data_IF_354605214774
#
_entry.id   IF_354605214774
#
_cell.length_a   1.000
_cell.length_b   1.000
_cell.length_c   1.000
_cell.angle_alpha   90.00
_cell.angle_beta   90.00
_cell.angle_gamma   90.00
#
_symmetry.space_group_name_H-M   'P 1'
#
loop_
_entity.id
_entity.type
_entity.pdbx_description
1 polymer ?
#
# COMPACT_ATOMS: atom_id res chain seq x y z
N UNK A 1 -11.94 29.30 61.75
CA UNK A 1 -10.73 28.24 61.75
C UNK A 1 -10.97 27.69 60.41
N UNK A 2 -12.05 26.24 60.45
CA UNK A 2 -12.69 25.66 59.64
C UNK A 2 -13.19 26.38 58.41
N UNK A 3 -13.70 27.25 58.37
CA UNK A 3 -14.86 28.08 57.46
C UNK A 3 -13.84 28.00 56.20
N UNK A 4 -12.95 29.12 57.39
CA UNK A 4 -11.52 30.18 56.28
C UNK A 4 -10.47 28.87 55.43
N UNK A 5 -10.69 27.55 55.70
CA UNK A 5 -9.91 26.11 55.27
C UNK A 5 -10.88 25.66 53.78
N UNK A 6 -12.15 25.62 54.48
CA UNK A 6 -12.86 25.21 52.99
C UNK A 6 -13.27 26.72 51.81
N UNK A 7 -13.51 27.77 52.47
CA UNK A 7 -12.84 28.63 51.15
C UNK A 7 -12.18 28.60 50.48
N UNK A 8 -10.86 28.33 51.58
CA UNK A 8 -9.56 28.39 50.65
C UNK A 8 -9.42 27.28 49.71
N UNK A 9 -9.89 26.36 50.40
CA UNK A 9 -10.11 25.02 49.02
C UNK A 9 -11.13 25.07 48.27
N UNK A 10 -12.11 25.55 48.61
CA UNK A 10 -12.98 25.64 46.83
C UNK A 10 -12.41 26.77 46.01
N UNK A 11 -11.85 27.89 46.57
CA UNK A 11 -11.30 29.04 45.42
C UNK A 11 -10.45 28.04 45.21
N UNK A 12 -9.30 27.18 45.62
CA UNK A 12 -8.09 26.72 44.75
C UNK A 12 -8.73 26.01 43.66
N UNK A 13 -9.97 25.06 44.41
CA UNK A 13 -10.46 24.00 43.10
C UNK A 13 -11.30 25.05 41.78
N UNK A 14 -11.79 26.05 42.38
CA UNK A 14 -12.02 26.96 41.02
C UNK A 14 -11.78 27.60 40.22
N UNK A 15 -10.10 28.37 40.64
CA UNK A 15 -9.08 28.61 40.10
C UNK A 15 -8.50 27.44 39.18
N UNK A 16 -8.14 26.06 39.79
CA UNK A 16 -7.44 24.94 39.20
C UNK A 16 -8.60 24.75 38.04
N UNK A 17 -10.02 24.22 38.42
CA UNK A 17 -10.48 24.31 37.02
C UNK A 17 -10.48 25.45 35.85
N UNK A 18 -10.69 26.51 35.99
CA UNK A 18 -10.44 27.78 35.03
C UNK A 18 -9.14 27.34 34.47
N UNK A 19 -8.03 27.34 34.76
CA UNK A 19 -6.47 27.08 34.61
C UNK A 19 -6.89 26.15 33.63
N UNK A 20 -7.80 24.88 34.20
CA UNK A 20 -7.27 23.82 32.84
C UNK A 20 -8.01 24.13 31.85
N UNK A 21 -9.13 24.59 31.79
CA UNK A 21 -10.34 24.51 30.34
C UNK A 21 -9.85 25.61 29.68
N UNK A 22 -8.78 26.83 30.38
CA UNK A 22 -8.63 27.74 29.43
C UNK A 22 -7.13 27.23 28.64
N UNK A 23 -6.14 26.28 29.52
CA UNK A 23 -4.77 26.25 29.18
C UNK A 23 -4.44 25.00 28.46
N UNK A 24 -5.21 23.86 28.83
CA UNK A 24 -5.11 22.21 28.91
C UNK A 24 -4.73 22.31 26.96
N UNK A 25 -5.49 22.78 26.10
CA UNK A 25 -4.66 22.65 24.43
C UNK A 25 -3.61 23.58 24.48
N UNK A 26 -3.29 24.70 25.06
CA UNK A 26 -2.39 25.72 24.65
C UNK A 26 -0.77 24.56 24.95
N UNK A 27 0.24 24.56 23.51
CA UNK A 27 1.14 23.86 23.65
C UNK A 27 0.98 22.43 23.74
N UNK A 28 0.40 21.64 23.63
CA UNK A 28 -0.21 20.20 23.45
C UNK A 28 0.27 20.35 21.87
N UNK A 29 0.75 19.52 21.14
CA UNK A 29 1.03 18.61 19.97
C UNK A 29 0.63 17.32 20.23
N UNK A 30 0.03 17.06 19.27
CA UNK A 30 -0.39 15.41 19.33
C UNK A 30 -0.11 15.20 17.25
N UNK A 31 0.92 14.16 17.46
CA UNK A 31 0.94 13.74 15.70
C UNK A 31 0.78 11.99 15.96
N UNK A 32 0.02 11.79 15.03
CA UNK A 32 -0.67 10.34 14.26
C UNK A 32 0.34 10.27 13.07
N UNK A 33 1.11 9.55 13.19
CA UNK A 33 2.02 8.94 11.43
C UNK A 33 2.05 7.53 11.46
N UNK A 34 1.99 6.73 10.44
CA UNK A 34 2.15 5.86 9.54
C UNK A 34 3.94 5.64 9.81
N UNK A 35 4.46 5.03 9.77
CA UNK A 35 6.12 4.30 9.94
C UNK A 35 6.13 4.15 8.44
N UNK A 36 5.46 3.22 8.02
CA UNK A 36 5.84 3.18 6.20
C UNK A 36 4.81 3.72 5.69
N UNK A 37 4.97 4.40 3.93
CA UNK A 37 3.73 5.03 3.03
C UNK A 37 3.57 3.75 2.43
N UNK A 38 3.56 2.55 1.86
CA UNK A 38 3.34 1.08 1.46
C UNK A 38 4.15 0.46 1.75
N UNK A 39 2.92 -1.30 2.02
CA UNK A 39 3.71 -2.06 2.83
C UNK A 39 2.67 -3.15 1.47
N UNK A 40 3.03 -4.19 1.77
CA UNK A 40 1.94 -5.65 1.18
C UNK A 40 1.58 -6.38 2.32
N UNK A 41 0.09 -6.54 2.01
CA UNK A 41 -0.95 -7.38 2.69
C UNK A 41 0.04 -8.57 3.16
N UNK A 42 -0.69 -8.73 4.46
CA UNK A 42 0.45 -9.91 5.35
C UNK A 42 1.62 -9.24 6.52
N UNK A 43 2.00 -8.13 5.56
CA UNK A 43 3.14 -7.62 6.25
C UNK A 43 2.92 -6.78 7.51
N UNK A 44 3.92 -6.54 8.60
CA UNK A 44 3.94 -5.77 9.55
C UNK A 44 4.97 -4.62 9.23
N UNK A 45 3.63 -2.94 9.76
CA UNK A 45 4.18 -2.02 10.05
C UNK A 45 4.15 -0.76 11.51
N UNK A 46 4.47 -0.23 11.65
CA UNK A 46 3.86 0.63 12.97
C UNK A 46 3.58 1.72 12.83
N UNK A 47 2.61 2.38 13.81
CA UNK A 47 1.71 3.49 14.06
C UNK A 47 2.65 4.20 14.80
N UNK A 48 3.07 5.80 14.91
CA UNK A 48 4.00 6.19 15.70
C UNK A 48 2.75 7.27 16.24
N UNK A 49 3.17 7.40 17.64
CA UNK A 49 2.45 8.36 18.06
C UNK A 49 3.20 9.08 18.77
N UNK A 50 3.14 10.29 18.79
CA UNK A 50 4.10 11.52 19.21
C UNK A 50 3.04 12.95 19.93
N UNK A 51 3.31 12.91 21.65
CA UNK A 51 2.78 13.57 22.09
C UNK A 51 3.46 14.92 23.19
N UNK A 52 3.01 15.73 22.47
CA UNK A 52 4.48 16.97 23.26
C UNK A 52 3.41 17.87 23.90
N UNK A 53 3.75 17.64 25.69
CA UNK A 53 2.88 18.83 26.44
C UNK A 53 4.38 19.90 26.89
N UNK A 54 4.16 20.55 25.66
CA UNK A 54 5.41 22.22 26.08
C UNK A 54 4.56 22.90 27.12
N UNK A 55 4.31 22.81 27.82
CA UNK A 55 3.90 23.78 29.12
C UNK A 55 3.87 23.02 30.80
N UNK A 56 3.92 24.56 31.30
CA UNK A 56 4.33 23.76 32.98
C UNK A 56 2.98 23.33 33.45
N UNK A 57 1.80 23.07 32.76
CA UNK A 57 0.47 22.78 33.36
C UNK A 57 0.59 21.51 33.03
N UNK A 58 0.56 20.63 34.17
CA UNK A 58 0.49 18.86 33.62
C UNK A 58 -0.66 18.19 33.22
N UNK A 59 -0.83 17.32 32.80
CA UNK A 59 -2.18 16.34 32.62
C UNK A 59 -2.25 14.95 32.74
N UNK A 60 -2.56 15.00 34.18
CA UNK A 60 -2.53 13.89 35.40
C UNK A 60 -2.91 12.34 34.08
N UNK A 61 -4.72 12.68 33.43
CA UNK A 61 -4.26 11.66 32.07
C UNK A 61 -5.31 12.50 30.96
N UNK A 62 -4.46 11.92 29.77
CA UNK A 62 -5.02 12.68 28.64
C UNK A 62 -5.59 11.18 27.60
N UNK A 63 -6.63 11.02 27.42
CA UNK A 63 -7.34 10.02 26.91
C UNK A 63 -6.87 10.44 25.47
N UNK A 64 -6.36 9.19 24.48
CA UNK A 64 -6.19 9.54 22.87
C UNK A 64 -7.03 8.73 22.54
N UNK A 65 -7.82 8.90 21.23
CA UNK A 65 -8.67 8.12 20.40
C UNK A 65 -8.14 8.63 19.23
N UNK A 66 -8.12 7.22 18.50
CA UNK A 66 -7.88 7.02 17.16
C UNK A 66 -9.00 6.40 16.39
N UNK A 67 -9.49 6.58 15.36
CA UNK A 67 -10.30 6.10 14.44
C UNK A 67 -9.70 5.24 13.26
N UNK A 68 -9.58 3.97 13.12
CA UNK A 68 -8.76 3.05 11.62
C UNK A 68 -9.66 2.24 11.32
N UNK A 69 -9.76 1.86 10.59
CA UNK A 69 -9.77 0.18 9.72
C UNK A 69 -9.67 -0.89 10.45
N UNK A 70 -10.35 -1.90 10.42
CA UNK A 70 -10.30 -2.94 11.15
C UNK A 70 -9.26 -3.83 10.88
N UNK A 71 -8.93 -3.67 9.38
CA UNK A 71 -8.29 -4.39 8.22
C UNK A 71 -6.83 -4.06 8.98
N UNK A 72 -6.79 -3.34 9.97
CA UNK A 72 -5.34 -3.33 10.65
C UNK A 72 -5.46 -3.95 11.55
N UNK A 73 -4.70 -4.75 12.38
CA UNK A 73 -4.51 -5.66 13.31
C UNK A 73 -3.57 -5.47 14.78
N UNK A 74 -3.52 -5.10 15.52
CA UNK A 74 -2.86 -4.89 16.63
C UNK A 74 -2.57 -5.85 16.90
N UNK A 75 -1.68 -5.87 18.03
CA UNK A 75 -1.33 -6.61 18.91
C UNK A 75 -2.46 -7.13 20.05
N UNK A 76 -2.46 -8.57 20.90
CA UNK A 76 -3.36 -8.69 21.76
C UNK A 76 -3.11 -7.52 23.02
N UNK A 77 -2.41 -6.84 23.49
CA UNK A 77 -2.79 -6.17 24.43
C UNK A 77 -2.80 -4.27 23.85
N UNK A 78 -2.99 -3.94 22.74
CA UNK A 78 -3.87 -2.71 22.32
C UNK A 78 -5.30 -3.58 21.88
N UNK A 79 -5.51 -4.62 22.09
CA UNK A 79 -7.01 -5.02 21.50
C UNK A 79 -7.84 -4.93 23.05
N UNK A 80 -7.15 -4.74 23.86
CA UNK A 80 -8.00 -4.63 25.19
C UNK A 80 -9.15 -3.35 25.21
N UNK A 81 -8.33 -2.25 24.39
CA UNK A 81 -9.37 -0.90 24.32
C UNK A 81 -9.82 -0.63 23.21
N UNK A 82 -9.92 -1.86 22.51
CA UNK A 82 -10.69 -1.17 20.83
C UNK A 82 -12.14 -1.78 21.37
N UNK A 83 -13.14 -0.74 20.69
CA UNK A 83 -15.03 -0.77 20.62
C UNK A 83 -14.79 -1.13 19.05
N UNK A 84 -15.68 -2.29 19.05
CA UNK A 84 -15.66 -3.14 17.87
C UNK A 84 -17.07 -2.66 16.98
N UNK A 85 -17.18 -1.82 15.83
CA UNK A 85 -18.25 -1.14 14.89
C UNK A 85 -17.23 -1.65 13.64
N UNK A 86 -17.58 -0.67 12.28
CA UNK A 86 -16.85 -1.14 11.03
C UNK A 86 -15.51 -0.33 11.00
N UNK A 87 -15.84 0.47 12.49
CA UNK A 87 -14.11 1.17 12.63
C UNK A 87 -13.34 0.78 14.13
N UNK A 88 -12.11 0.47 13.86
CA UNK A 88 -11.29 0.19 15.34
C UNK A 88 -11.26 1.63 15.84
N UNK A 89 -11.80 2.18 16.99
CA UNK A 89 -11.74 2.93 17.73
C UNK A 89 -10.54 2.40 19.07
N UNK A 90 -9.57 3.09 18.75
CA UNK A 90 -8.39 2.77 19.48
C UNK A 90 -8.54 3.75 20.59
N UNK A 91 -8.62 3.74 22.24
CA UNK A 91 -8.23 5.08 22.90
C UNK A 91 -6.80 4.16 24.17
N UNK A 92 -6.09 5.13 24.09
CA UNK A 92 -4.71 4.86 24.75
C UNK A 92 -4.69 6.00 26.09
N UNK A 93 -4.28 5.40 26.95
CA UNK A 93 -4.00 6.65 27.98
C UNK A 93 -2.76 7.03 28.55
N UNK A 94 -2.50 8.61 28.63
CA UNK A 94 -0.87 8.67 28.83
C UNK A 94 -0.82 9.78 30.01
N UNK A 95 0.03 10.20 30.86
CA UNK A 95 0.28 11.19 32.00
C UNK A 95 1.05 11.98 31.29
N UNK A 96 1.08 13.09 31.43
CA UNK A 96 2.56 13.92 31.30
C UNK A 96 2.38 15.08 32.33
N UNK A 97 3.78 14.94 32.63
CA UNK A 97 4.00 16.33 33.78
C UNK A 97 4.42 17.31 32.50
N UNK A 98 5.11 18.30 33.36
CA UNK A 98 5.49 19.75 33.05
C UNK A 98 6.80 19.69 31.18
N UNK A 99 6.85 19.81 30.20
CA UNK A 99 7.32 20.21 28.75
C UNK A 99 8.34 18.67 28.87
N UNK A 100 7.13 17.75 29.09
CA UNK A 100 7.27 16.12 28.33
C UNK A 100 6.80 15.64 27.14
N UNK A 101 7.81 14.63 26.60
CA UNK A 101 7.23 14.33 25.19
C UNK A 101 6.92 13.16 25.56
N UNK A 102 6.07 12.39 25.53
CA UNK A 102 6.00 10.90 25.07
C UNK A 102 5.61 10.07 23.38
N UNK A 103 6.86 9.32 22.86
CA UNK A 103 6.89 8.73 21.87
C UNK A 103 6.59 6.87 22.16
N UNK A 104 5.47 6.71 21.20
CA UNK A 104 4.69 5.48 20.94
C UNK A 104 4.63 4.75 19.79
N UNK A 105 5.15 3.69 19.32
CA UNK A 105 5.22 2.73 18.36
C UNK A 105 4.46 1.58 18.89
N UNK A 106 3.21 1.18 17.86
CA UNK A 106 2.49 0.51 17.76
C UNK A 106 2.15 -0.43 16.78
N UNK A 107 3.02 -1.65 16.54
CA UNK A 107 2.99 -2.45 15.46
C UNK A 107 1.48 -3.18 15.30
N UNK A 108 1.38 -3.30 14.17
CA UNK A 108 0.15 -3.81 13.73
C UNK A 108 0.69 -4.86 12.21
N UNK A 109 -0.28 -5.33 12.18
CA UNK A 109 -0.82 -6.33 10.94
C UNK A 109 -1.40 -6.08 9.65
N UNK A 110 -1.24 -5.72 8.45
CA UNK A 110 -2.53 -5.31 7.34
C UNK A 110 -2.87 -6.66 6.72
N UNK A 111 -4.50 -6.68 7.10
CA UNK A 111 -5.13 -8.34 6.98
C UNK A 111 -5.46 -8.10 5.67
N UNK A 112 -5.82 -6.89 5.38
CA UNK A 112 -6.51 -6.53 3.93
C UNK A 112 -5.77 -5.56 3.08
N UNK A 113 -5.50 -5.55 1.24
CA UNK A 113 -5.05 -4.55 0.54
C UNK A 113 -6.21 -3.42 0.62
N UNK A 114 -5.99 -2.45 0.12
CA UNK A 114 -6.68 -1.18 0.64
C UNK A 114 -5.81 0.25 0.84
N UNK A 115 -6.63 1.62 0.46
CA UNK A 115 -5.41 2.51 1.59
C UNK A 115 -6.45 3.22 2.77
N UNK A 116 -5.46 3.28 3.49
CA UNK A 116 -5.51 3.36 4.88
C UNK A 116 -4.96 5.07 5.22
N UNK A 117 -6.43 5.74 5.83
CA UNK A 117 -6.11 7.28 6.39
C UNK A 117 -6.43 7.17 7.62
N UNK A 118 -5.95 8.23 8.26
CA UNK A 118 -5.93 8.43 9.70
C UNK A 118 -6.42 9.99 9.66
N UNK A 119 -7.28 10.84 9.36
CA UNK A 119 -7.71 12.47 9.35
C UNK A 119 -7.72 12.80 10.89
N UNK A 120 -7.70 12.29 11.68
CA UNK A 120 -8.03 12.84 13.03
C UNK A 120 -7.57 11.98 14.29
N UNK A 121 -7.36 12.95 15.56
CA UNK A 121 -7.36 11.99 17.00
C UNK A 121 -8.08 12.83 17.58
N UNK A 122 -8.67 12.21 18.59
CA UNK A 122 -9.61 12.62 19.45
C UNK A 122 -8.92 12.47 20.98
N UNK A 123 -8.75 14.15 21.46
CA UNK A 123 -8.36 13.66 22.81
C UNK A 123 -8.82 14.40 23.86
N UNK A 124 -9.07 13.65 24.99
CA UNK A 124 -9.42 14.14 26.32
C UNK A 124 -8.83 13.74 27.26
N UNK A 125 -8.27 15.23 28.08
CA UNK A 125 -7.82 15.70 29.05
C UNK A 125 -8.57 15.64 30.52
N UNK A 126 -8.35 15.23 31.74
CA UNK A 126 -8.53 15.40 32.68
C UNK A 126 -7.50 16.48 34.05
N UNK A 127 -8.20 16.82 34.64
CA UNK A 127 -7.94 18.01 35.14
C UNK A 127 -7.10 16.89 36.63
N UNK A 128 -6.93 17.80 37.78
CA UNK A 128 -6.07 17.04 38.93
C UNK A 128 -7.24 16.20 39.57
N UNK A 129 -8.48 16.58 39.49
CA UNK A 129 -9.53 15.73 40.61
C UNK A 129 -10.57 14.98 39.51
N UNK A 130 -10.18 15.00 38.14
CA UNK A 130 -10.63 13.88 37.53
C UNK A 130 -11.86 13.89 37.59
N UNK A 131 -12.53 15.14 37.20
CA UNK A 131 -14.33 15.36 37.17
C UNK A 131 -14.73 15.48 36.00
N UNK A 132 -13.83 16.13 34.88
CA UNK A 132 -14.79 16.65 33.85
C UNK A 132 -13.40 16.69 32.69
N UNK A 133 -13.90 15.90 31.79
CA UNK A 133 -13.09 15.71 30.35
C UNK A 133 -13.43 16.60 29.60
N UNK A 134 -12.14 17.20 29.37
CA UNK A 134 -11.92 18.36 28.30
C UNK A 134 -11.54 17.84 27.08
N UNK A 135 -12.04 18.14 25.84
CA UNK A 135 -12.25 17.71 24.48
C UNK A 135 -11.58 18.40 23.57
N UNK A 136 -10.89 17.53 22.57
CA UNK A 136 -10.59 18.37 21.47
C UNK A 136 -9.91 17.34 20.36
N UNK A 137 -10.01 17.99 19.56
CA UNK A 137 -9.84 16.98 18.36
C UNK A 137 -8.36 18.07 17.44
N UNK A 138 -8.13 16.69 17.03
CA UNK A 138 -6.55 17.18 16.30
C UNK A 138 -6.09 16.38 15.23
N UNK A 139 -6.48 17.23 13.84
CA UNK A 139 -6.28 16.87 12.66
C UNK A 139 -5.23 16.34 12.26
N UNK A 140 -5.19 15.28 11.80
CA UNK A 140 -4.07 14.54 11.19
C UNK A 140 -3.91 14.03 9.84
N UNK A 141 -2.89 14.10 9.13
CA UNK A 141 -2.99 13.75 7.49
C UNK A 141 -1.72 12.74 7.42
N UNK A 142 -2.30 11.54 7.50
CA UNK A 142 -1.18 10.09 7.00
C UNK A 142 -2.04 9.45 6.30
N UNK A 143 -1.59 8.58 5.35
CA UNK A 143 -1.95 7.68 4.87
C UNK A 143 -0.89 6.66 4.41
N UNK A 144 -1.79 5.22 4.46
CA UNK A 144 -0.97 4.36 3.80
C UNK A 144 -1.14 3.53 2.88
N UNK A 145 -0.65 2.66 1.95
CA UNK A 145 -1.50 1.86 1.17
C UNK A 145 -0.97 0.22 1.36
N UNK A 146 -1.62 -0.01 1.23
CA UNK A 146 -1.93 -1.68 1.71
C UNK A 146 -1.29 -2.18 -0.02
N UNK A 147 -0.25 -2.65 -0.37
CA UNK A 147 -0.47 -3.79 -2.18
C UNK A 147 -0.80 -4.63 -1.78
N UNK A 148 -1.66 -5.79 -2.46
CA UNK A 148 -2.04 -7.13 -2.90
C UNK A 148 -1.16 -7.82 -1.95
N UNK A 149 -1.10 -8.89 -1.34
CA UNK A 149 0.10 -10.04 -1.17
C UNK A 149 0.89 -10.84 -2.53
N UNK A 150 2.24 -10.69 -2.71
CA UNK A 150 2.37 -11.54 -3.48
C UNK A 150 2.54 -12.86 -3.07
N UNK A 151 2.16 -13.65 -4.31
CA UNK A 151 2.11 -15.25 -4.06
C UNK A 151 2.75 -16.07 -4.91
N UNK A 152 3.75 -16.12 -4.43
CA UNK A 152 4.80 -17.52 -5.25
C UNK A 152 4.55 -18.91 -5.24
N UNK A 153 3.76 -19.55 -5.98
CA UNK A 153 3.91 -20.67 -5.90
C UNK A 153 4.12 -21.13 -7.25
N UNK A 154 4.49 -22.85 -7.37
CA UNK A 154 4.90 -23.58 -8.39
C UNK A 154 3.99 -23.61 -9.93
N UNK A 155 3.06 -23.32 -9.55
CA UNK A 155 1.57 -22.76 -10.85
C UNK A 155 1.77 -21.47 -11.38
N UNK A 156 2.13 -20.41 -10.85
CA UNK A 156 2.68 -19.27 -11.58
C UNK A 156 3.79 -19.12 -11.90
N UNK A 157 4.67 -19.78 -11.36
CA UNK A 157 6.06 -19.88 -11.95
C UNK A 157 6.35 -20.84 -13.09
N UNK A 158 4.91 -22.06 -13.46
CA UNK A 158 4.72 -22.40 -14.43
C UNK A 158 4.38 -21.87 -15.62
N UNK A 159 3.18 -21.08 -15.51
CA UNK A 159 2.52 -19.85 -16.49
C UNK A 159 3.50 -18.87 -16.51
N UNK A 160 4.62 -18.18 -16.19
CA UNK A 160 5.08 -17.26 -16.17
C UNK A 160 6.17 -18.26 -17.31
N UNK A 161 6.73 -19.36 -17.36
CA UNK A 161 7.63 -20.25 -17.82
C UNK A 161 6.91 -20.30 -19.72
N UNK A 162 5.67 -20.78 -19.60
CA UNK A 162 5.10 -21.28 -20.41
C UNK A 162 4.90 -19.76 -21.50
N UNK A 163 4.45 -18.98 -20.84
CA UNK A 163 4.29 -17.86 -21.46
C UNK A 163 5.48 -16.65 -22.18
N UNK A 164 6.79 -16.90 -21.04
CA UNK A 164 7.70 -16.68 -21.77
C UNK A 164 8.58 -17.50 -23.00
N UNK A 165 8.31 -18.69 -22.63
CA UNK A 165 8.41 -19.66 -23.98
C UNK A 165 7.57 -19.83 -25.52
N UNK A 166 6.62 -19.18 -25.28
CA UNK A 166 5.15 -18.93 -26.14
C UNK A 166 5.93 -17.61 -27.21
N UNK A 167 6.37 -16.90 -26.22
CA UNK A 167 7.02 -15.21 -26.46
C UNK A 167 8.42 -15.08 -27.41
N UNK A 168 9.27 -15.88 -26.73
CA UNK A 168 10.57 -16.29 -27.38
C UNK A 168 10.27 -17.16 -28.53
N UNK A 169 9.01 -17.96 -28.82
CA UNK A 169 9.04 -18.60 -29.71
C UNK A 169 8.39 -17.93 -31.22
N UNK A 170 7.61 -17.20 -30.78
CA UNK A 170 6.54 -16.57 -31.34
C UNK A 170 8.16 -15.33 -32.08
N UNK A 171 8.81 -14.66 -31.09
CA UNK A 171 9.86 -13.94 -32.13
C UNK A 171 10.73 -14.41 -32.83
N UNK A 172 10.67 -15.61 -32.56
CA UNK A 172 11.69 -16.24 -33.79
C UNK A 172 10.75 -16.48 -34.97
N UNK A 173 9.90 -17.18 -35.52
CA UNK A 173 9.09 -17.11 -35.73
C UNK A 173 8.98 -15.74 -37.12
N UNK A 174 8.80 -14.43 -36.85
CA UNK A 174 8.32 -13.77 -36.70
C UNK A 174 9.41 -12.68 -37.29
N UNK A 175 10.67 -13.09 -38.02
CA UNK A 175 11.71 -12.09 -38.17
C UNK A 175 11.51 -10.58 -39.54
N UNK A 176 11.41 -9.93 -38.76
CA UNK A 176 11.07 -8.72 -39.88
C UNK A 176 12.15 -8.76 -40.84
N UNK A 177 12.11 -8.96 -42.15
CA UNK A 177 12.73 -9.06 -43.40
C UNK A 177 13.36 -7.47 -43.63
N UNK A 178 12.85 -6.17 -42.40
CA UNK A 178 13.07 -4.98 -43.10
C UNK A 178 14.30 -4.64 -41.95
N UNK A 179 14.57 -5.34 -40.97
CA UNK A 179 15.41 -5.11 -39.51
C UNK A 179 16.43 -6.08 -39.78
N UNK A 180 17.75 -5.23 -40.24
CA UNK A 180 19.07 -6.36 -40.96
C UNK A 180 19.37 -6.49 -39.40
N UNK A 181 19.99 -7.02 -38.92
CA UNK A 181 20.64 -7.29 -37.53
C UNK A 181 21.92 -7.45 -37.77
N UNK A 182 22.71 -8.39 -38.81
CA UNK A 182 24.39 -8.60 -39.07
C UNK A 182 23.73 -9.62 -40.20
N UNK A 183 25.15 -10.46 -40.17
CA UNK A 183 25.72 -11.51 -41.42
C UNK A 183 25.85 -12.80 -40.43
N UNK A 184 25.76 -13.94 -40.80
CA UNK A 184 26.29 -14.99 -40.34
C UNK A 184 26.92 -16.05 -41.28
N UNK A 185 27.44 -17.40 -40.80
CA UNK A 185 27.75 -18.15 -41.99
C UNK A 185 26.47 -19.37 -42.38
N UNK A 186 26.15 -19.40 -43.29
CA UNK A 186 25.08 -20.61 -43.50
C UNK A 186 24.97 -21.68 -42.91
N UNK A 187 24.17 -21.98 -42.25
CA UNK A 187 23.48 -23.84 -42.05
C UNK A 187 22.55 -24.02 -42.90
N UNK A 188 22.63 -25.60 -42.81
CA UNK A 188 21.88 -26.40 -43.85
C UNK A 188 20.60 -25.88 -43.67
N UNK A 189 19.63 -25.82 -42.61
CA UNK A 189 18.49 -25.16 -41.88
C UNK A 189 18.03 -23.83 -42.68
N UNK A 190 18.71 -22.95 -43.30
CA UNK A 190 18.63 -21.72 -43.52
C UNK A 190 17.95 -21.86 -45.19
N UNK A 191 17.33 -21.02 -45.43
CA UNK A 191 16.46 -21.06 -46.53
C UNK A 191 17.25 -20.38 -47.73
N UNK A 192 17.39 -20.39 -48.95
CA UNK A 192 18.22 -20.03 -49.69
C UNK A 192 18.27 -18.59 -49.93
N UNK A 193 16.80 -18.19 -49.67
CA UNK A 193 16.64 -16.79 -50.20
C UNK A 193 17.27 -16.04 -49.27
N UNK A 194 17.50 -16.30 -48.30
CA UNK A 194 18.48 -15.68 -47.00
C UNK A 194 19.86 -15.30 -47.21
N UNK A 195 20.53 -15.89 -48.45
CA UNK A 195 21.99 -15.97 -48.54
C UNK A 195 22.42 -14.56 -48.91
N UNK A 196 23.92 -13.83 -48.38
CA UNK A 196 23.72 -12.57 -49.15
C UNK A 196 25.37 -13.17 -49.77
N UNK A 197 24.52 -12.86 -50.97
CA UNK A 197 25.62 -13.22 -52.68
C UNK A 197 26.93 -12.34 -52.32
N UNK A 198 26.97 -11.21 -52.00
CA UNK A 198 27.73 -10.28 -51.69
C UNK A 198 28.77 -10.39 -50.68
N UNK A 199 28.22 -10.39 -49.79
CA UNK A 199 29.02 -10.96 -48.63
C UNK A 199 29.83 -12.77 -48.97
N UNK A 200 29.08 -13.40 -48.91
CA UNK A 200 29.49 -14.86 -49.66
C UNK A 200 30.81 -15.04 -50.33
N UNK A 201 30.53 -14.08 -51.65
CA UNK A 201 31.73 -13.87 -52.59
C UNK A 201 32.89 -12.99 -52.08
N UNK A 202 33.25 -12.00 -50.69
CA UNK A 202 33.49 -11.38 -50.75
C UNK A 202 34.58 -12.50 -49.42
N UNK A 203 33.76 -13.61 -49.15
CA UNK A 203 34.34 -14.59 -47.52
C UNK A 203 34.69 -15.84 -48.07
N UNK A 204 34.45 -15.86 -49.54
CA UNK A 204 34.60 -18.05 -49.87
C UNK A 204 33.78 -18.11 -49.55
N UNK A 205 32.92 -18.06 -48.05
CA UNK A 205 31.77 -18.99 -47.71
C UNK A 205 30.26 -18.63 -47.65
N UNK A 206 29.34 -19.24 -47.49
CA UNK A 206 28.17 -18.75 -47.83
C UNK A 206 27.75 -18.16 -46.49
N UNK A 207 27.19 -17.00 -46.65
CA UNK A 207 26.78 -16.17 -45.57
C UNK A 207 25.27 -15.81 -45.63
N UNK A 208 24.40 -15.62 -44.71
CA UNK A 208 22.97 -14.87 -44.43
C UNK A 208 22.81 -13.91 -43.84
N UNK A 209 21.59 -13.41 -44.32
CA UNK A 209 21.37 -11.87 -43.94
C UNK A 209 20.49 -12.86 -42.50
N UNK A 210 20.90 -12.07 -41.49
CA UNK A 210 20.25 -12.29 -40.27
C UNK A 210 19.16 -11.00 -39.81
N UNK A 211 18.22 -11.22 -39.18
CA UNK A 211 17.43 -9.97 -39.32
C UNK A 211 16.87 -10.35 -37.78
N UNK A 212 16.42 -9.15 -37.27
CA UNK A 212 15.92 -9.61 -35.73
C UNK A 212 14.63 -9.24 -35.65
N UNK A 213 13.34 -9.40 -34.40
CA UNK A 213 12.02 -9.28 -34.20
C UNK A 213 11.80 -8.49 -34.11
N UNK A 214 10.96 -7.15 -35.27
CA UNK A 214 10.36 -5.92 -35.02
C UNK A 214 9.16 -5.83 -34.09
N UNK A 215 8.38 -7.07 -33.96
CA UNK A 215 7.37 -7.28 -32.76
C UNK A 215 7.30 -7.23 -31.64
N UNK A 216 7.51 -6.27 -30.72
CA UNK A 216 7.57 -7.07 -29.45
C UNK A 216 6.33 -7.97 -28.97
N UNK A 217 6.28 -8.82 -28.61
CA UNK A 217 4.97 -9.66 -27.90
C UNK A 217 4.32 -9.05 -26.76
N UNK A 218 3.43 -8.46 -27.24
CA UNK A 218 2.46 -8.02 -25.75
C UNK A 218 1.85 -9.06 -25.16
N UNK A 219 1.47 -9.16 -23.71
CA UNK A 219 1.28 -10.13 -23.05
C UNK A 219 -0.13 -9.02 -22.60
N UNK A 220 -1.43 -10.21 -22.66
CA UNK A 220 -2.89 -9.29 -22.06
C UNK A 220 -3.29 -10.29 -21.09
N UNK A 221 -2.82 -9.89 -19.28
CA UNK A 221 -3.70 -10.51 -18.35
C UNK A 221 -5.32 -9.57 -18.13
N UNK A 222 -6.47 -10.68 -18.16
CA UNK A 222 -7.69 -10.33 -17.93
C UNK A 222 -8.01 -10.43 -16.66
N UNK A 223 -8.24 -9.98 -15.88
CA UNK A 223 -8.72 -10.28 -14.42
C UNK A 223 -10.53 -9.73 -14.48
N UNK A 224 -11.03 -11.03 -14.44
CA UNK A 224 -12.59 -11.25 -13.97
C UNK A 224 -13.53 -10.96 -12.78
N UNK A 225 -13.91 -10.00 -12.65
CA UNK A 225 -14.03 -9.77 -11.30
C UNK A 225 -15.75 -9.86 -10.65
N UNK A 226 -16.67 -9.90 -12.02
CA UNK A 226 -17.87 -10.33 -12.47
C UNK A 226 -17.96 -11.14 -11.79
N UNK A 227 -18.83 -11.45 -10.43
CA UNK A 227 -19.36 -12.85 -10.00
C UNK A 227 -21.05 -12.95 -10.58
N UNK A 228 -21.13 -13.94 -11.26
CA UNK A 228 -22.78 -13.84 -11.51
C UNK A 228 -23.73 -14.24 -10.71
N UNK A 229 -23.41 -14.64 -9.63
CA UNK A 229 -23.63 -15.67 -8.44
C UNK A 229 -23.98 -14.71 -7.12
N UNK A 230 -25.35 -14.84 -6.88
CA UNK A 230 -26.38 -14.38 -6.18
C UNK A 230 -25.33 -14.21 -4.47
N UNK A 231 -24.78 -14.79 -4.60
CA UNK A 231 -23.49 -15.12 -3.10
C UNK A 231 -22.16 -15.06 -3.88
N UNK A 232 -22.08 -13.53 -3.43
CA UNK A 232 -20.43 -13.07 -3.82
C UNK A 232 -19.37 -13.90 -3.09
N UNK A 233 -18.55 -14.38 -3.40
CA UNK A 233 -17.32 -14.43 -3.03
C UNK A 233 -15.96 -13.77 -2.52
N UNK A 234 -16.05 -13.24 -1.98
CA UNK A 234 -15.12 -11.86 -1.78
C UNK A 234 -13.59 -12.54 -1.59
N UNK A 235 -13.53 -13.79 -0.62
CA UNK A 235 -12.32 -14.70 -0.93
C UNK A 235 -11.59 -14.82 -2.16
N UNK A 236 -12.47 -14.98 -3.47
CA UNK A 236 -12.02 -15.78 -4.50
C UNK A 236 -11.51 -14.12 -5.29
N UNK A 237 -12.17 -13.07 -5.02
CA UNK A 237 -12.08 -12.04 -5.84
C UNK A 237 -10.80 -11.24 -5.51
N UNK A 238 -10.47 -11.80 -3.70
CA UNK A 238 -9.43 -11.10 -3.25
C UNK A 238 -7.87 -12.07 -3.92
N UNK A 239 -8.00 -13.40 -4.28
CA UNK A 239 -7.32 -14.30 -4.57
C UNK A 239 -6.87 -14.05 -5.93
N UNK A 240 -7.64 -13.81 -6.49
CA UNK A 240 -7.55 -13.16 -8.01
C UNK A 240 -6.79 -11.84 -8.77
N UNK A 241 -7.46 -11.50 -7.41
CA UNK A 241 -5.92 -9.84 -7.40
C UNK A 241 -4.66 -10.43 -7.09
N UNK A 242 -4.33 -11.13 -5.99
CA UNK A 242 -3.11 -11.47 -5.63
C UNK A 242 -2.22 -12.24 -6.39
N UNK A 243 -3.49 -13.09 -7.13
CA UNK A 243 -2.72 -13.91 -8.55
C UNK A 243 -2.59 -13.05 -9.67
N UNK A 244 -3.02 -11.87 -10.04
CA UNK A 244 -3.02 -11.16 -10.96
C UNK A 244 -1.17 -10.31 -10.87
N UNK A 245 -1.53 -9.39 -9.36
CA UNK A 245 -0.28 -8.52 -9.12
C UNK A 245 1.05 -9.53 -9.07
N UNK A 246 0.79 -10.52 -8.88
CA UNK A 246 2.14 -11.78 -8.59
C UNK A 246 2.63 -11.91 -9.60
N UNK A 247 1.80 -12.31 -10.78
CA UNK A 247 2.14 -12.50 -11.99
C UNK A 247 2.37 -11.36 -13.26
N UNK A 248 1.97 -10.50 -12.53
CA UNK A 248 2.45 -8.94 -13.36
C UNK A 248 3.62 -8.54 -12.80
N UNK A 249 4.15 -8.28 -11.96
CA UNK A 249 5.35 -7.95 -11.09
C UNK A 249 6.05 -9.22 -11.97
N UNK A 250 5.81 -10.63 -11.58
CA UNK A 250 6.93 -10.95 -12.34
C UNK A 250 7.57 -10.82 -13.70
N UNK A 251 6.25 -11.14 -14.57
CA UNK A 251 6.56 -10.41 -16.08
C UNK A 251 7.32 -9.57 -16.36
N UNK A 252 6.66 -8.32 -15.90
CA UNK A 252 7.43 -6.99 -15.83
C UNK A 252 9.20 -7.58 -15.49
N UNK A 253 9.53 -8.51 -13.85
CA UNK A 253 11.18 -8.44 -13.91
C UNK A 253 11.39 -9.43 -15.19
N UNK A 254 10.66 -10.15 -15.94
CA UNK A 254 11.21 -11.02 -16.96
C UNK A 254 11.23 -10.23 -17.79
N UNK A 255 11.27 -8.75 -18.46
CA UNK A 255 11.14 -7.72 -18.97
C UNK A 255 9.88 -7.99 -20.11
N UNK A 256 9.24 -8.64 -19.83
CA UNK A 256 7.91 -8.47 -20.84
C UNK A 256 7.26 -7.09 -20.63
N UNK A 257 6.44 -6.50 -21.80
CA UNK A 257 5.42 -5.81 -22.11
C UNK A 257 4.26 -6.84 -21.75
N UNK A 258 3.16 -5.84 -20.98
CA UNK A 258 2.04 -6.59 -20.24
C UNK A 258 1.16 -5.29 -19.91
N UNK A 259 -0.10 -6.17 -20.44
CA UNK A 259 -1.51 -5.24 -20.08
C UNK A 259 -2.19 -5.94 -19.25
N UNK A 260 -2.78 -5.20 -18.31
CA UNK A 260 -3.69 -5.54 -17.31
C UNK A 260 -4.76 -4.96 -17.53
N UNK A 261 -5.72 -5.65 -17.41
CA UNK A 261 -7.21 -5.21 -17.98
C UNK A 261 -8.25 -6.25 -17.01
N UNK A 262 -8.80 -4.99 -16.40
CA UNK A 262 -10.10 -5.55 -15.72
C UNK A 262 -11.39 -5.12 -15.99
N UNK A 263 -12.95 -5.57 -15.75
CA UNK A 263 -14.04 -5.25 -15.91
C UNK A 263 -14.47 -4.61 -14.46
N UNK A 264 -13.83 -4.58 -13.42
CA UNK A 264 -13.69 -3.73 -12.05
C UNK A 264 -13.86 -2.31 -12.71
N UNK A 265 -14.39 -1.47 -12.08
CA UNK A 265 -14.47 0.06 -12.13
C UNK A 265 -13.95 0.54 -11.08
N UNK A 266 -12.60 1.79 -11.50
CA UNK A 266 -11.90 2.08 -10.41
C UNK A 266 -12.51 3.35 -9.52
N UNK A 267 -13.02 3.03 -8.36
CA UNK A 267 -13.83 3.51 -7.41
C UNK A 267 -13.74 5.26 -7.60
N UNK A 268 -12.18 5.89 -7.68
CA UNK A 268 -12.32 7.56 -8.03
C UNK A 268 -12.80 8.08 -9.43
N UNK A 269 -12.28 7.01 -10.56
CA UNK A 269 -12.49 7.16 -11.76
C UNK A 269 -13.93 7.02 -12.38
N UNK A 270 -14.24 6.06 -12.06
CA UNK A 270 -15.26 4.96 -11.99
C UNK A 270 -14.73 4.63 -13.84
N UNK A 271 -13.83 4.06 -14.60
CA UNK A 271 -13.46 4.19 -15.67
C UNK A 271 -12.83 2.27 -15.00
N UNK A 272 -12.71 1.70 -16.02
CA UNK A 272 -12.52 -0.10 -16.06
C UNK A 272 -10.86 -0.06 -16.50
N UNK A 273 -10.63 -0.65 -15.33
CA UNK A 273 -9.11 -1.04 -15.24
C UNK A 273 -8.09 -1.12 -16.47
N UNK A 274 -7.84 -0.14 -16.88
CA UNK A 274 -6.84 -0.90 -18.25
C UNK A 274 -5.01 0.21 -17.70
N UNK A 275 -4.21 -1.22 -17.36
CA UNK A 275 -3.12 -0.44 -16.94
C UNK A 275 -1.87 -1.13 -18.19
N UNK A 276 -1.07 -0.62 -18.64
CA UNK A 276 0.13 -0.61 -19.46
C UNK A 276 1.46 -1.10 -18.70
N UNK A 277 1.71 -2.21 -18.67
CA UNK A 277 3.02 -2.05 -17.66
C UNK A 277 4.48 -2.32 -18.67
N UNK A 278 4.86 -1.32 -19.37
CA UNK A 278 6.07 -1.67 -20.20
C UNK A 278 7.39 -2.06 -19.49
N UNK A 279 8.21 -2.95 -19.87
CA UNK A 279 9.31 -3.91 -19.44
C UNK A 279 10.50 -2.57 -18.50
N UNK A 280 10.69 -2.69 -17.64
CA UNK A 280 11.23 -2.01 -16.43
C UNK A 280 10.75 -1.82 -14.80
N UNK A 281 11.99 -1.54 -14.32
CA UNK A 281 11.31 -1.01 -12.82
C UNK A 281 10.41 0.39 -12.67
N UNK A 282 9.22 0.06 -11.54
CA UNK A 282 8.72 1.19 -11.03
C UNK A 282 7.10 1.21 -11.72
N UNK A 283 6.97 0.28 -12.86
CA UNK A 283 5.53 0.29 -12.90
C UNK A 283 4.70 -0.26 -12.49
N UNK A 284 5.09 -1.36 -11.49
CA UNK A 284 4.49 -2.46 -10.70
C UNK A 284 3.94 -1.77 -9.66
N UNK A 285 4.43 -0.46 -8.87
CA UNK A 285 3.34 0.15 -8.24
C UNK A 285 2.33 1.25 -8.88
N UNK A 286 2.58 0.84 -10.34
CA UNK A 286 1.33 1.86 -10.70
C UNK A 286 -0.18 1.05 -10.62
N UNK A 287 0.86 -0.37 -10.83
CA UNK A 287 -0.63 -1.41 -10.86
C UNK A 287 -1.36 -1.81 -10.01
N UNK A 288 -0.09 -2.03 -8.33
CA UNK A 288 -0.99 -2.01 -7.14
C UNK A 288 -1.56 -0.79 -6.79
N UNK A 289 -1.27 0.42 -7.14
CA UNK A 289 -1.88 1.37 -6.59
C UNK A 289 -3.75 1.02 -7.52
N UNK A 290 -3.67 0.90 -8.70
CA UNK A 290 -4.92 0.67 -9.49
C UNK A 290 -5.51 -0.32 -8.88
N UNK A 291 -4.96 -1.56 -8.74
CA UNK A 291 -5.73 -2.86 -8.00
C UNK A 291 -5.96 -2.13 -6.25
N UNK A 292 -5.87 -1.50 -5.89
CA UNK A 292 -6.52 -1.08 -4.70
C UNK A 292 -7.50 -0.32 -4.51
N UNK A 293 -7.50 0.58 -5.54
CA UNK A 293 -8.85 1.04 -5.83
C UNK A 293 -9.76 0.37 -6.74
N UNK A 294 -9.59 -1.16 -6.90
CA UNK A 294 -10.71 -1.92 -7.56
C UNK A 294 -11.96 -1.65 -6.53
N UNK A 295 -13.30 -1.72 -6.70
CA UNK A 295 -14.13 -2.27 -6.01
C UNK A 295 -15.13 -2.62 -6.86
N UNK A 296 -16.24 -3.68 -6.72
CA UNK A 296 -16.68 -4.55 -6.44
C UNK A 296 -17.68 -3.41 -7.54
#
# INVERSE_FOLDING_TARGET
>A
MLLLLLFGMALAWFLQKKLYQKNWQKNLKIQVSFQDSAIYEGEESTLKEVIVNDKLLPIPALELGISMSRNLEFDREAKANASITDQSYKRDVFSFLFHQQVTRTLPFQAKKRGFYEITGAHAVAYDLFFREGLYSDYPQQTQMYVYPRQVDTARIQMICRAVSGMVLSRNRLYEDPFEFSGIRDYRKEDPMNRINWKSSARMGDLMVNQFDATTSVEVTVLLDIEDANILREEAQVEESIRITSSLAARMVKNKMNLWVKSNAKDEETGEELRVHLAAGAGKTAELNLSLIHISE
#
